data_IF_531090909931
#
_entry.id   IF_531090909931
#
_cell.length_a   1.000
_cell.length_b   1.000
_cell.length_c   1.000
_cell.angle_alpha   90.00
_cell.angle_beta   90.00
_cell.angle_gamma   90.00
#
_symmetry.space_group_name_H-M   'P 1'
#
loop_
_entity.id
_entity.type
_entity.pdbx_description
1 polymer ?
#
# COMPACT_ATOMS: atom_id res chain seq x y z
N UNK A 1 32.98 60.34 7.71
CA UNK A 1 33.38 61.68 8.31
C UNK A 1 32.57 62.42 7.30
N UNK A 2 31.44 63.03 7.83
CA UNK A 2 30.97 64.69 7.02
C UNK A 2 30.29 64.38 5.40
N UNK A 3 29.08 64.94 5.07
CA UNK A 3 27.78 66.10 5.77
C UNK A 3 27.38 66.95 4.54
N UNK A 4 26.23 66.73 4.52
CA UNK A 4 25.21 67.57 4.02
C UNK A 4 25.12 68.66 2.84
N UNK A 5 24.40 68.03 2.11
CA UNK A 5 22.64 68.93 1.21
C UNK A 5 23.21 70.60 1.05
N UNK A 6 22.97 71.27 0.22
CA UNK A 6 22.10 72.12 0.07
C UNK A 6 21.39 72.43 -1.17
N UNK A 7 20.49 73.51 -1.51
CA UNK A 7 19.34 73.27 -1.77
C UNK A 7 19.03 74.63 -2.53
N UNK A 8 17.65 74.77 -3.71
CA UNK A 8 16.70 75.38 -4.22
C UNK A 8 17.18 76.07 -5.26
N UNK A 9 16.61 77.19 -5.79
CA UNK A 9 14.96 77.23 -6.06
C UNK A 9 13.84 77.35 -7.41
N UNK A 10 12.71 77.50 -7.33
CA UNK A 10 11.81 77.82 -8.24
C UNK A 10 12.18 78.87 -9.06
N UNK A 11 11.07 79.78 -10.34
CA UNK A 11 9.83 80.22 -10.00
C UNK A 11 8.85 79.21 -10.98
N UNK A 12 7.46 79.92 -10.87
CA UNK A 12 6.05 80.79 -10.56
C UNK A 12 5.93 80.79 -12.15
N UNK A 13 4.32 80.75 -12.34
CA UNK A 13 3.83 81.74 -13.38
C UNK A 13 2.39 81.01 -13.35
N UNK A 14 1.65 81.63 -13.26
CA UNK A 14 0.22 82.15 -12.57
C UNK A 14 -0.62 82.67 -13.78
N UNK A 15 -1.73 81.96 -14.45
CA UNK A 15 -3.07 83.01 -15.15
C UNK A 15 -3.64 81.91 -14.63
N UNK A 16 -5.35 82.09 -14.07
CA UNK A 16 -6.14 83.19 -13.51
C UNK A 16 -7.58 83.11 -14.69
N UNK A 17 -8.25 82.76 -13.86
CA UNK A 17 -10.02 83.14 -14.60
C UNK A 17 -10.14 82.04 -15.72
N UNK A 18 -12.10 82.12 -15.46
CA UNK A 18 -13.25 82.47 -14.23
C UNK A 18 -14.59 81.79 -15.14
N UNK A 19 -15.05 80.78 -14.72
CA UNK A 19 -16.77 80.77 -14.13
C UNK A 19 -17.67 80.56 -15.59
N UNK A 20 -18.39 79.19 -16.07
CA UNK A 20 -20.22 79.71 -15.42
C UNK A 20 -20.32 78.23 -14.90
N UNK A 21 -21.34 78.66 -14.33
CA UNK A 21 -22.15 77.16 -13.60
C UNK A 21 -23.08 76.96 -14.24
N UNK A 22 -23.59 75.65 -13.89
CA UNK A 22 -25.56 75.23 -14.41
C UNK A 22 -25.65 73.98 -13.74
N UNK A 23 -26.19 74.23 -12.59
CA UNK A 23 -27.08 73.41 -11.86
C UNK A 23 -27.87 72.44 -12.54
N UNK A 24 -28.65 71.62 -12.92
CA UNK A 24 -29.78 70.94 -12.46
C UNK A 24 -30.08 69.86 -11.81
N UNK A 25 -30.60 69.69 -11.08
CA UNK A 25 -31.28 68.42 -10.21
C UNK A 25 -31.44 67.56 -10.47
N UNK A 26 -31.23 66.32 -10.33
CA UNK A 26 -32.35 65.12 -10.05
C UNK A 26 -31.92 63.87 -8.87
N UNK A 27 -32.92 63.89 -8.36
CA UNK A 27 -32.86 62.91 -6.85
C UNK A 27 -33.21 61.58 -8.02
N UNK A 28 -32.07 60.55 -7.25
CA UNK A 28 -32.36 58.84 -7.64
C UNK A 28 -31.66 58.01 -6.53
N UNK A 29 -31.56 57.18 -5.87
CA UNK A 29 -30.89 55.57 -5.35
C UNK A 29 -29.88 55.59 -5.70
N UNK A 30 -29.09 55.55 -4.11
CA UNK A 30 -28.35 54.90 -3.75
C UNK A 30 -27.99 53.22 -4.48
N UNK A 31 -27.20 52.94 -5.42
CA UNK A 31 -26.73 51.81 -5.92
C UNK A 31 -25.23 51.73 -5.04
N UNK A 32 -24.82 50.98 -4.25
CA UNK A 32 -23.96 50.80 -3.18
C UNK A 32 -23.49 48.82 -3.86
N UNK A 33 -22.45 48.99 -5.55
CA UNK A 33 -22.18 47.46 -5.21
C UNK A 33 -21.11 47.07 -4.24
N UNK A 34 -21.52 46.42 -3.23
CA UNK A 34 -20.15 45.53 -2.77
C UNK A 34 -19.14 44.93 -3.63
N UNK A 35 -17.88 45.32 -3.45
CA UNK A 35 -16.84 44.92 -3.78
C UNK A 35 -16.81 43.29 -3.36
N UNK A 36 -16.70 42.34 -4.58
CA UNK A 36 -16.18 40.98 -4.58
C UNK A 36 -16.34 40.17 -3.62
N UNK A 37 -16.51 39.09 -2.84
CA UNK A 37 -16.18 37.92 -2.30
C UNK A 37 -16.12 36.75 -3.55
N UNK A 38 -15.56 36.92 -4.49
CA UNK A 38 -16.21 35.80 -5.09
C UNK A 38 -14.30 34.73 -5.52
N UNK A 39 -13.95 35.56 -5.56
CA UNK A 39 -12.53 35.57 -6.64
C UNK A 39 -11.81 34.63 -5.51
N UNK A 40 -11.83 34.54 -3.99
CA UNK A 40 -11.20 33.97 -3.23
C UNK A 40 -11.57 32.25 -3.09
N UNK A 41 -13.51 32.57 -3.26
CA UNK A 41 -14.08 30.55 -3.00
C UNK A 41 -13.74 30.18 -4.25
N UNK A 42 -13.51 31.07 -5.55
CA UNK A 42 -12.84 30.50 -6.59
C UNK A 42 -12.22 29.60 -6.97
N UNK A 43 -10.68 30.11 -6.80
CA UNK A 43 -9.41 29.74 -6.21
C UNK A 43 -8.96 28.71 -4.46
N UNK A 44 -9.48 28.77 -4.04
CA UNK A 44 -9.58 27.96 -3.45
C UNK A 44 -10.58 26.53 -3.47
N UNK A 45 -11.68 26.60 -4.71
CA UNK A 45 -11.73 25.32 -5.74
C UNK A 45 -11.46 24.68 -6.37
N UNK A 46 -10.16 25.60 -7.15
CA UNK A 46 -9.33 24.99 -7.65
C UNK A 46 -8.26 24.71 -6.83
N UNK A 47 -7.90 24.56 -6.00
CA UNK A 47 -7.02 23.94 -5.35
C UNK A 47 -7.37 23.28 -4.42
N UNK A 48 -8.40 23.06 -4.28
CA UNK A 48 -9.04 21.40 -3.56
C UNK A 48 -9.44 20.49 -4.83
N UNK A 49 -9.91 20.74 -5.67
CA UNK A 49 -10.11 20.22 -6.92
C UNK A 49 -8.51 19.36 -7.09
N UNK A 50 -7.36 20.17 -7.03
CA UNK A 50 -6.31 19.35 -6.77
C UNK A 50 -5.44 18.25 -5.36
N UNK A 51 -6.10 18.73 -4.70
CA UNK A 51 -6.13 18.12 -3.48
C UNK A 51 -6.55 16.90 -3.41
N UNK A 52 -7.98 17.05 -3.83
CA UNK A 52 -8.55 15.81 -3.67
C UNK A 52 -8.40 14.72 -5.09
N UNK A 53 -7.83 14.93 -6.14
CA UNK A 53 -7.88 14.22 -7.55
C UNK A 53 -6.16 13.46 -6.96
N UNK A 54 -5.21 14.26 -5.97
CA UNK A 54 -4.25 13.61 -5.50
C UNK A 54 -4.50 12.95 -4.17
N UNK A 55 -5.40 13.27 -3.81
CA UNK A 55 -5.91 11.55 -2.62
C UNK A 55 -6.22 10.56 -3.20
N UNK A 56 -7.03 10.97 -3.85
CA UNK A 56 -7.67 9.23 -4.46
C UNK A 56 -6.44 8.72 -5.40
N UNK A 57 -5.80 8.69 -6.45
CA UNK A 57 -4.63 8.79 -6.43
C UNK A 57 -3.46 8.30 -5.30
N UNK A 58 -3.43 9.33 -4.49
CA UNK A 58 -2.87 8.71 -3.02
C UNK A 58 -2.95 7.35 -2.66
N UNK A 59 -4.29 6.84 -2.40
CA UNK A 59 -5.12 6.00 -1.84
C UNK A 59 -5.20 4.72 -2.99
N UNK A 60 -5.51 4.49 -4.38
CA UNK A 60 -4.85 3.82 -5.30
C UNK A 60 -3.56 3.48 -5.07
N UNK A 61 -2.81 4.61 -5.58
CA UNK A 61 -0.92 4.09 -4.98
C UNK A 61 -0.80 3.04 -3.85
N UNK A 62 -1.38 3.48 -2.92
CA UNK A 62 -0.81 3.14 -1.40
C UNK A 62 -1.50 1.22 -1.41
N UNK A 63 -2.52 1.30 -2.36
CA UNK A 63 -3.25 -0.60 -3.01
C UNK A 63 -2.29 -1.16 -3.18
N UNK A 64 -1.76 -0.47 -4.65
CA UNK A 64 -0.79 -0.85 -5.16
C UNK A 64 0.48 -0.95 -4.66
N UNK A 65 1.42 0.20 -4.15
CA UNK A 65 2.39 -0.49 -3.40
C UNK A 65 2.55 -1.61 -2.75
N UNK A 66 1.37 -1.49 -1.19
CA UNK A 66 1.15 -2.69 -0.59
C UNK A 66 0.69 -3.86 -1.52
N UNK A 67 0.20 -4.55 -2.61
CA UNK A 67 0.44 -5.33 -3.27
C UNK A 67 1.62 -5.74 -3.74
N UNK A 68 2.51 -4.87 -4.38
CA UNK A 68 4.06 -4.95 -4.93
C UNK A 68 4.69 -5.20 -3.91
N UNK A 69 4.58 -4.53 -2.58
CA UNK A 69 5.71 -4.94 -1.73
C UNK A 69 5.84 -6.72 -0.83
N UNK A 70 4.27 -6.86 -1.28
CA UNK A 70 3.92 -8.09 -0.59
C UNK A 70 4.16 -9.27 -1.61
N UNK A 71 4.49 -8.64 -2.95
CA UNK A 71 4.81 -9.50 -3.68
C UNK A 71 6.01 -9.76 -4.13
N UNK A 72 6.92 -8.60 -3.51
CA UNK A 72 8.48 -8.49 -3.43
C UNK A 72 8.82 -9.73 -2.35
N UNK A 73 8.23 -9.08 -1.07
CA UNK A 73 8.77 -9.83 0.22
C UNK A 73 8.64 -11.43 -0.23
N UNK A 74 7.36 -12.04 -0.63
CA UNK A 74 7.39 -13.05 -1.28
C UNK A 74 8.78 -13.97 -2.05
N UNK A 75 8.94 -12.90 -3.05
CA UNK A 75 10.03 -13.48 -4.24
C UNK A 75 11.42 -13.47 -3.21
N UNK A 76 11.48 -12.44 -2.21
CA UNK A 76 12.55 -12.40 -1.17
C UNK A 76 12.67 -13.53 0.05
N UNK A 77 11.48 -14.36 0.34
CA UNK A 77 11.73 -15.05 0.98
C UNK A 77 11.81 -16.65 0.40
N UNK A 78 11.32 -16.63 -0.75
CA UNK A 78 11.50 -17.79 -1.57
C UNK A 78 12.81 -17.83 -2.08
N UNK A 79 13.65 -16.71 -2.35
CA UNK A 79 14.78 -16.94 -2.64
C UNK A 79 15.74 -17.71 -1.55
N UNK A 80 15.76 -16.80 -0.23
CA UNK A 80 16.09 -17.01 1.16
C UNK A 80 16.32 -18.65 1.65
N UNK A 81 14.83 -18.78 1.10
CA UNK A 81 14.74 -20.74 1.33
C UNK A 81 15.48 -21.50 0.62
N UNK A 82 15.78 -20.93 -1.02
CA UNK A 82 16.48 -21.80 -1.41
C UNK A 82 17.84 -21.29 -1.45
N UNK A 83 18.64 -20.26 -1.17
CA UNK A 83 19.99 -20.27 -0.51
C UNK A 83 20.21 -20.93 0.86
N UNK A 84 19.54 -20.78 1.73
CA UNK A 84 19.51 -21.65 3.32
C UNK A 84 19.74 -22.92 2.98
N UNK A 85 18.98 -23.74 1.46
CA UNK A 85 19.22 -24.65 1.60
C UNK A 85 20.08 -25.31 0.68
N UNK A 86 20.42 -24.41 0.14
CA UNK A 86 21.64 -24.96 -1.01
C UNK A 86 23.11 -24.67 0.11
N UNK A 87 23.06 -23.85 0.96
CA UNK A 87 24.08 -23.46 2.22
C UNK A 87 24.10 -24.69 3.01
N UNK A 88 23.52 -25.48 3.55
CA UNK A 88 23.25 -26.63 4.24
C UNK A 88 24.00 -27.67 3.44
N UNK A 89 23.11 -28.29 1.96
CA UNK A 89 24.15 -29.14 1.34
C UNK A 89 24.92 -28.87 1.02
N UNK A 90 25.99 -27.58 0.83
CA UNK A 90 27.08 -27.21 0.25
C UNK A 90 28.13 -27.57 2.05
N UNK A 91 27.26 -27.33 2.86
CA UNK A 91 28.22 -28.06 4.37
C UNK A 91 28.36 -29.19 4.41
N UNK A 92 27.46 -30.24 4.37
CA UNK A 92 27.36 -31.67 4.24
C UNK A 92 27.89 -32.20 3.46
N UNK A 93 28.20 -31.77 2.28
CA UNK A 93 29.03 -32.10 1.23
C UNK A 93 30.66 -31.77 1.34
N UNK A 94 30.63 -30.22 2.22
CA UNK A 94 31.78 -30.33 3.07
C UNK A 94 32.23 -31.27 3.74
N UNK A 95 31.74 -30.88 4.50
CA UNK A 95 31.63 -32.34 5.79
C UNK A 95 32.32 -33.92 5.25
N UNK A 96 31.39 -34.44 4.39
CA UNK A 96 32.03 -35.55 3.35
C UNK A 96 33.73 -35.22 3.01
N UNK A 97 33.70 -34.37 2.51
CA UNK A 97 35.06 -33.95 1.92
C UNK A 97 35.85 -33.86 2.42
N UNK A 98 35.60 -33.58 3.87
CA UNK A 98 37.22 -33.02 4.71
C UNK A 98 37.30 -34.74 5.58
N UNK A 99 36.03 -35.50 5.44
CA UNK A 99 36.25 -36.92 5.82
C UNK A 99 37.51 -37.78 4.87
N UNK A 100 36.99 -37.57 3.48
CA UNK A 100 37.57 -38.51 2.63
C UNK A 100 39.19 -38.01 2.37
N UNK A 101 39.65 -36.61 2.88
CA UNK A 101 40.80 -35.98 2.78
C UNK A 101 41.49 -36.77 3.89
N UNK A 102 40.84 -36.62 5.30
CA UNK A 102 41.36 -37.19 6.30
C UNK A 102 41.71 -38.80 6.78
N UNK A 103 40.96 -39.78 5.40
CA UNK A 103 41.11 -40.93 5.16
C UNK A 103 42.40 -41.31 4.13
N UNK A 104 42.15 -40.12 3.32
CA UNK A 104 43.27 -40.55 2.38
C UNK A 104 44.89 -39.96 2.47
N UNK A 105 44.96 -39.09 3.48
CA UNK A 105 46.27 -38.54 4.15
C UNK A 105 46.24 -39.85 5.17
N UNK A 106 45.79 -40.05 5.90
CA UNK A 106 46.17 -41.25 6.66
C UNK A 106 46.47 -42.92 6.15
N UNK A 107 46.04 -43.25 4.97
CA UNK A 107 46.34 -44.07 4.19
C UNK A 107 47.40 -43.73 3.05
N UNK A 108 47.69 -42.58 2.68
CA UNK A 108 49.11 -41.95 2.03
C UNK A 108 50.32 -42.31 3.36
N UNK A 109 50.27 -41.76 4.44
CA UNK A 109 51.28 -41.69 5.39
C UNK A 109 51.45 -43.52 5.58
N UNK A 110 50.30 -44.38 5.65
CA UNK A 110 50.90 -45.67 5.68
C UNK A 110 51.48 -46.45 4.45
N UNK A 111 51.17 -45.82 3.55
CA UNK A 111 52.21 -46.32 2.22
C UNK A 111 53.38 -45.65 2.07
N UNK A 112 53.77 -44.64 2.51
CA UNK A 112 55.15 -44.13 2.95
C UNK A 112 55.64 -44.56 3.92
N UNK A 113 55.21 -44.96 4.83
CA UNK A 113 56.23 -45.50 5.41
C UNK A 113 56.49 -47.05 5.25
N UNK A 114 55.35 -47.48 4.72
CA UNK A 114 55.84 -48.99 3.85
C UNK A 114 57.05 -49.09 2.80
N UNK A 115 56.89 -47.77 2.29
CA UNK A 115 57.87 -47.93 0.84
C UNK A 115 58.94 -47.96 1.19
N UNK A 116 59.05 -46.64 2.58
CA UNK A 116 60.41 -46.41 3.28
C UNK A 116 60.74 -47.96 3.48
N UNK A 117 60.29 -48.68 4.02
CA UNK A 117 60.32 -49.99 4.76
C UNK A 117 61.22 -51.17 3.67
N UNK A 118 60.19 -51.02 2.77
CA UNK A 118 60.22 -51.57 1.44
C UNK A 118 62.02 -51.22 0.64
N UNK A 119 61.98 -49.98 0.90
CA UNK A 119 63.43 -49.71 -0.18
C UNK A 119 64.38 -49.50 0.59
N UNK A 120 64.11 -49.82 2.14
CA UNK A 120 65.39 -49.89 3.41
C UNK A 120 65.71 -51.34 2.85
N UNK A 121 64.83 -52.04 3.22
CA UNK A 121 65.45 -53.33 3.33
C UNK A 121 65.89 -54.03 1.24
N UNK A 122 65.17 -53.46 0.42
CA UNK A 122 65.55 -54.10 -0.97
C UNK A 122 67.31 -53.01 -0.89
N UNK A 123 67.83 -51.89 -0.73
CA UNK A 123 69.15 -50.97 -0.30
C UNK A 123 70.14 -52.25 0.60
N UNK A 124 69.63 -52.76 1.72
CA UNK A 124 70.44 -53.92 2.22
C UNK A 124 70.69 -55.24 1.65
N UNK A 125 69.47 -55.57 1.10
CA UNK A 125 69.86 -56.63 -0.10
C UNK A 125 71.02 -56.58 -1.50
N UNK A 126 70.64 -55.06 -1.84
CA UNK A 126 71.40 -54.98 -3.05
C UNK A 126 72.98 -54.62 -1.99
N UNK A 127 73.19 -54.13 -1.30
CA UNK A 127 74.50 -53.80 -0.39
C UNK A 127 74.98 -55.20 -0.06
N UNK A 128 74.42 -56.28 0.65
CA UNK A 128 75.07 -57.58 0.36
C UNK A 128 75.21 -58.19 -0.95
N UNK A 129 74.67 -57.72 -1.75
CA UNK A 129 74.68 -58.88 -3.28
C UNK A 129 76.03 -58.12 -3.45
N UNK A 130 76.01 -57.10 -3.57
CA UNK A 130 76.91 -56.25 -4.16
C UNK A 130 78.57 -56.36 -3.23
N UNK A 131 78.25 -56.16 -1.87
CA UNK A 131 79.97 -56.76 -1.31
C UNK A 131 80.25 -57.95 -1.36
N UNK A 132 79.06 -59.32 -1.60
CA UNK A 132 79.74 -60.49 -2.00
C UNK A 132 80.35 -60.88 -3.44
N UNK A 133 80.29 -59.84 -4.04
CA UNK A 133 80.56 -59.85 -5.72
C UNK A 133 79.95 -60.41 -6.94
N UNK A 134 80.00 -60.09 -7.90
CA UNK A 134 79.20 -60.58 -8.90
C UNK A 134 79.72 -62.04 -9.18
N UNK A 135 80.48 -62.64 -8.79
CA UNK A 135 80.88 -63.98 -9.47
C UNK A 135 80.79 -64.85 -8.23
N UNK A 136 80.30 -64.47 -6.77
CA UNK A 136 80.50 -65.25 -5.70
C UNK A 136 79.29 -66.67 -6.14
N UNK A 137 78.52 -66.56 -6.47
CA UNK A 137 77.39 -67.45 -6.62
C UNK A 137 78.16 -68.40 -7.97
N UNK A 138 78.18 -67.83 -9.04
CA UNK A 138 78.57 -68.63 -9.65
C UNK A 138 80.27 -69.50 -9.68
N UNK A 139 80.92 -68.91 -8.35
CA UNK A 139 81.97 -69.35 -8.56
C UNK A 139 81.82 -70.92 -7.73
N UNK A 140 80.68 -70.37 -6.66
CA UNK A 140 80.24 -71.79 -5.82
C UNK A 140 79.52 -73.45 -6.22
N UNK A 141 78.91 -72.64 -7.50
CA UNK A 141 78.23 -73.24 -8.61
C UNK A 141 79.88 -74.44 -9.24
N UNK A 142 80.63 -73.64 -9.61
CA UNK A 142 81.92 -74.21 -10.18
C UNK A 142 82.55 -75.02 -9.48
N UNK A 143 82.68 -74.79 -8.23
CA UNK A 143 84.09 -75.20 -7.54
C UNK A 143 83.98 -76.49 -6.88
N UNK A 144 83.37 -77.57 -7.30
CA UNK A 144 83.66 -79.35 -7.46
C UNK A 144 82.86 -79.91 -6.58
N UNK A 145 81.94 -79.82 -5.70
CA UNK A 145 81.48 -79.80 -4.54
C UNK A 145 80.08 -81.07 -4.77
N UNK A 146 80.30 -81.86 -4.09
CA UNK A 146 79.12 -83.00 -4.28
C UNK A 146 77.73 -82.84 -5.01
N UNK A 147 77.52 -84.06 -6.04
CA UNK A 147 76.12 -83.67 -6.74
C UNK A 147 74.78 -83.05 -6.67
N UNK A 148 74.20 -83.62 -5.25
CA UNK A 148 73.18 -83.36 -4.58
C UNK A 148 73.27 -82.07 -3.92
N UNK A 149 74.17 -81.98 -3.28
CA UNK A 149 74.46 -80.54 -2.33
C UNK A 149 74.25 -79.15 -3.57
N UNK A 150 75.21 -79.33 -4.55
CA UNK A 150 74.69 -78.24 -5.65
C UNK A 150 73.09 -77.78 -6.20
N UNK A 151 72.28 -79.38 -6.22
CA UNK A 151 71.10 -79.05 -6.99
C UNK A 151 69.99 -78.29 -6.19
N UNK A 152 70.34 -78.58 -4.38
CA UNK A 152 69.99 -77.80 -3.32
C UNK A 152 69.77 -76.11 -3.34
N UNK A 153 71.21 -76.14 -3.79
CA UNK A 153 71.91 -74.34 -3.51
C UNK A 153 71.48 -73.88 -5.27
N UNK A 154 71.21 -74.32 -5.82
CA UNK A 154 70.35 -73.98 -7.13
C UNK A 154 68.97 -73.41 -6.89
N UNK A 155 68.15 -74.22 -5.85
CA UNK A 155 67.02 -74.49 -5.39
C UNK A 155 66.59 -72.98 -4.83
N UNK A 156 67.84 -73.29 -3.99
CA UNK A 156 67.88 -71.75 -2.82
C UNK A 156 68.10 -70.76 -3.49
N UNK A 157 68.55 -70.59 -4.53
CA UNK A 157 68.87 -69.29 -5.51
C UNK A 157 67.83 -68.84 -6.18
N UNK A 158 67.29 -69.91 -6.55
CA UNK A 158 65.74 -69.76 -7.03
C UNK A 158 65.00 -69.03 -6.87
N UNK A 159 64.50 -69.82 -5.36
CA UNK A 159 63.89 -69.29 -4.13
C UNK A 159 64.13 -68.18 -3.71
N UNK A 160 65.72 -67.72 -3.70
CA UNK A 160 65.89 -66.03 -3.26
C UNK A 160 65.33 -64.84 -4.42
N UNK A 161 65.86 -65.46 -5.75
CA UNK A 161 65.51 -64.79 -6.82
C UNK A 161 64.32 -64.35 -6.61
N UNK A 162 63.32 -65.68 -6.81
CA UNK A 162 61.89 -64.83 -6.81
C UNK A 162 61.17 -63.73 -5.16
N UNK A 163 62.11 -64.11 -4.62
CA UNK A 163 61.74 -63.38 -3.06
C UNK A 163 62.10 -62.08 -3.63
N UNK A 164 63.26 -61.71 -4.52
CA UNK A 164 63.99 -60.18 -4.62
C UNK A 164 62.95 -59.94 -5.82
N UNK A 165 62.36 -60.45 -6.84
CA UNK A 165 61.57 -60.20 -8.00
C UNK A 165 59.58 -59.63 -7.01
N UNK A 166 59.73 -60.83 -6.35
CA UNK A 166 58.58 -60.21 -5.53
C UNK A 166 58.83 -58.94 -5.03
N UNK A 167 59.68 -58.64 -4.26
CA UNK A 167 60.30 -57.09 -3.34
C UNK A 167 59.77 -56.03 -4.35
N UNK A 168 60.25 -56.48 -5.39
CA UNK A 168 60.95 -55.15 -6.10
C UNK A 168 59.55 -54.64 -6.85
N UNK A 169 58.68 -55.88 -6.98
CA UNK A 169 57.00 -55.76 -7.47
C UNK A 169 56.58 -55.31 -6.85
N UNK A 170 56.02 -55.91 -5.48
CA UNK A 170 55.36 -55.60 -4.51
C UNK A 170 55.75 -53.43 -4.07
N UNK A 171 56.89 -53.19 -4.29
CA UNK A 171 57.88 -51.75 -3.84
C UNK A 171 56.92 -50.81 -5.39
N UNK A 172 57.20 -51.02 -6.36
CA UNK A 172 56.67 -50.95 -7.63
C UNK A 172 55.44 -50.23 -7.30
N UNK A 173 54.21 -51.35 -6.81
CA UNK A 173 53.07 -51.12 -6.75
C UNK A 173 52.51 -50.16 -5.51
N UNK A 174 53.17 -50.28 -4.52
CA UNK A 174 53.19 -49.52 -3.37
C UNK A 174 53.29 -47.44 -4.13
N UNK A 175 54.53 -48.12 -4.89
CA UNK A 175 54.87 -45.87 -5.67
C UNK A 175 53.75 -45.91 -6.20
N UNK A 176 52.94 -47.22 -7.21
CA UNK A 176 51.91 -46.71 -8.05
C UNK A 176 50.84 -46.25 -7.16
N UNK A 177 50.23 -46.94 -6.37
CA UNK A 177 49.21 -46.64 -5.17
C UNK A 177 48.67 -45.22 -4.64
N UNK A 178 50.49 -45.15 -4.30
CA UNK A 178 51.15 -43.92 -3.37
C UNK A 178 50.56 -42.81 -4.54
N UNK A 179 50.98 -42.60 -5.50
CA UNK A 179 50.82 -41.47 -6.88
C UNK A 179 49.61 -41.59 -6.98
N UNK A 180 48.37 -42.78 -7.06
CA UNK A 180 47.34 -42.41 -7.21
C UNK A 180 46.37 -41.68 -6.10
N UNK A 181 47.04 -42.03 -5.12
CA UNK A 181 46.39 -41.59 -3.78
C UNK A 181 46.33 -40.30 -3.67
N UNK A 182 48.33 -39.52 -3.71
CA UNK A 182 48.33 -38.16 -3.86
C UNK A 182 47.53 -37.61 -4.84
N UNK A 183 47.13 -37.93 -5.97
CA UNK A 183 46.45 -37.19 -7.09
C UNK A 183 45.08 -37.08 -6.85
N UNK A 184 44.45 -38.13 -6.16
CA UNK A 184 42.91 -38.11 -5.88
C UNK A 184 42.80 -36.99 -4.18
N UNK A 185 43.70 -36.97 -3.62
CA UNK A 185 43.60 -35.88 -2.53
C UNK A 185 44.10 -34.39 -3.08
N UNK A 186 44.75 -34.12 -4.36
CA UNK A 186 44.77 -32.94 -4.62
C UNK A 186 43.56 -32.48 -5.45
N UNK A 187 43.42 -33.52 -6.28
CA UNK A 187 41.75 -33.09 -6.09
C UNK A 187 40.48 -32.93 -5.50
N UNK A 188 40.71 -33.03 -4.58
CA UNK A 188 39.53 -33.58 -3.49
C UNK A 188 40.00 -31.81 -2.89
N UNK A 189 41.29 -31.88 -2.25
CA UNK A 189 41.61 -30.32 -1.81
C UNK A 189 41.50 -29.10 -2.63
N UNK A 190 41.45 -29.33 -4.01
CA UNK A 190 40.87 -28.27 -5.31
C UNK A 190 39.34 -27.96 -5.49
N UNK A 191 38.88 -29.53 -5.37
CA UNK A 191 37.07 -28.84 -4.82
C UNK A 191 36.82 -28.55 -3.61
N UNK A 192 37.03 -28.67 -2.58
CA UNK A 192 37.36 -28.17 -1.15
C UNK A 192 37.26 -26.81 -1.39
N UNK A 193 38.45 -25.88 -2.04
CA UNK A 193 38.80 -24.51 -2.16
C UNK A 193 37.79 -23.96 -2.99
N UNK A 194 36.97 -24.02 -3.85
CA UNK A 194 36.09 -23.36 -4.51
C UNK A 194 34.71 -23.76 -3.86
N UNK A 195 34.37 -25.22 -3.47
CA UNK A 195 32.97 -25.14 -2.58
C UNK A 195 33.14 -24.21 -1.41
N UNK A 196 34.57 -23.53 -0.48
CA UNK A 196 34.75 -22.60 0.11
C UNK A 196 34.39 -21.23 0.13
N UNK A 197 34.60 -21.28 -1.25
CA UNK A 197 34.08 -20.23 -2.46
C UNK A 197 33.13 -19.68 -2.40
N UNK A 198 32.57 -21.12 -2.88
CA UNK A 198 31.02 -20.61 -3.13
C UNK A 198 29.82 -20.96 -1.82
N UNK A 199 30.76 -21.36 -1.00
CA UNK A 199 29.95 -21.05 0.27
C UNK A 199 29.72 -19.83 0.79
N UNK A 200 30.87 -18.60 0.95
CA UNK A 200 31.15 -17.69 1.17
C UNK A 200 30.45 -16.68 0.47
N UNK A 201 30.06 -16.95 -1.01
CA UNK A 201 29.56 -16.07 -1.88
C UNK A 201 27.96 -15.99 -1.45
N UNK A 202 27.66 -17.27 -1.22
CA UNK A 202 26.20 -18.06 -0.87
C UNK A 202 25.49 -17.02 0.94
N UNK A 203 27.01 -17.37 1.41
CA UNK A 203 26.16 -16.54 2.67
C UNK A 203 26.40 -14.91 2.75
N UNK A 204 27.14 -14.22 1.81
CA UNK A 204 26.90 -12.62 1.47
C UNK A 204 25.93 -12.63 0.98
N UNK A 205 25.25 -13.35 -0.49
CA UNK A 205 24.03 -13.56 -1.32
C UNK A 205 22.68 -13.34 0.16
N UNK A 206 23.03 -14.71 1.24
CA UNK A 206 21.82 -14.90 2.27
C UNK A 206 21.69 -13.67 3.02
N UNK A 207 23.04 -12.87 3.50
CA UNK A 207 22.78 -11.79 4.71
C UNK A 207 21.94 -10.55 3.71
N UNK A 208 22.33 -10.45 2.31
CA UNK A 208 21.66 -9.25 1.33
C UNK A 208 20.45 -9.71 1.37
N UNK A 209 19.91 -10.28 1.04
CA UNK A 209 18.76 -10.89 1.20
C UNK A 209 17.75 -10.75 2.25
N UNK A 210 18.17 -11.02 3.14
CA UNK A 210 17.68 -10.95 4.77
C UNK A 210 17.65 -9.59 4.96
N UNK A 211 18.74 -8.62 4.81
CA UNK A 211 18.45 -7.14 4.99
C UNK A 211 17.35 -6.74 3.86
N UNK A 212 17.22 -6.97 2.91
CA UNK A 212 16.66 -6.38 1.90
C UNK A 212 15.02 -6.58 2.12
N UNK A 213 14.74 -8.07 2.93
CA UNK A 213 13.48 -8.19 3.53
C UNK A 213 13.16 -7.60 4.74
N UNK A 214 14.30 -7.21 5.20
CA UNK A 214 13.89 -5.98 6.83
C UNK A 214 13.54 -4.69 6.42
N UNK A 215 14.03 -4.56 5.66
CA UNK A 215 13.74 -2.99 4.41
C UNK A 215 12.13 -3.16 4.14
N UNK A 216 12.01 -4.46 3.21
CA UNK A 216 10.58 -4.77 2.97
C UNK A 216 9.18 -4.63 3.99
N UNK A 217 10.13 -5.26 4.88
CA UNK A 217 8.78 -5.22 6.08
C UNK A 217 8.35 -3.78 6.85
N UNK A 218 9.87 -3.26 7.09
CA UNK A 218 9.45 -2.01 7.38
C UNK A 218 8.49 -1.02 6.32
N UNK A 219 8.88 -0.63 5.49
CA UNK A 219 7.91 -0.31 4.47
C UNK A 219 6.73 -0.51 4.60
N UNK A 220 5.95 -1.90 4.98
CA UNK A 220 5.13 -2.54 4.82
C UNK A 220 3.98 -2.07 5.82
N UNK A 221 4.87 -2.18 7.25
CA UNK A 221 4.61 -1.44 8.38
C UNK A 221 4.48 -0.10 8.33
N UNK A 222 4.94 0.87 8.00
CA UNK A 222 4.93 1.91 7.45
C UNK A 222 3.51 2.65 6.91
N UNK A 223 3.24 1.61 5.83
CA UNK A 223 2.44 1.58 4.93
C UNK A 223 0.63 1.56 5.66
N UNK A 224 1.13 0.17 6.49
CA UNK A 224 -0.05 -0.63 7.37
C UNK A 224 -0.37 0.15 8.55
N UNK A 225 0.33 1.24 9.14
CA UNK A 225 0.14 2.39 10.10
C UNK A 225 -0.48 3.94 9.60
N UNK A 226 -0.30 4.29 8.52
CA UNK A 226 -0.88 5.15 7.29
C UNK A 226 -2.35 4.96 7.33
N UNK A 227 -2.46 3.74 6.80
CA UNK A 227 -3.80 3.19 6.52
C UNK A 227 -5.09 3.49 7.83
N UNK A 228 -4.34 2.98 8.89
CA UNK A 228 -4.98 2.88 10.19
C UNK A 228 -5.30 4.03 10.78
N UNK A 229 -4.44 5.27 10.62
CA UNK A 229 -4.84 6.53 10.65
C UNK A 229 -5.79 7.17 10.04
N UNK A 230 -5.75 7.19 8.75
CA UNK A 230 -7.26 7.38 7.78
C UNK A 230 -8.33 6.58 8.48
N UNK A 231 -8.26 5.33 8.53
CA UNK A 231 -9.98 4.60 9.09
C UNK A 231 -10.30 5.28 10.28
N UNK A 232 -9.67 5.91 11.40
CA UNK A 232 -9.82 6.59 12.37
C UNK A 232 -10.88 7.65 12.49
N UNK A 233 -9.69 8.42 11.20
CA UNK A 233 -10.43 9.77 10.79
C UNK A 233 -11.91 9.60 10.42
N UNK A 234 -11.94 8.73 9.09
CA UNK A 234 -13.42 8.64 8.88
C UNK A 234 -14.08 8.34 9.48
N UNK A 235 -14.28 7.15 11.16
CA UNK A 235 -15.37 7.34 11.94
C UNK A 235 -15.14 8.26 12.70
N UNK A 236 -13.93 9.24 13.47
CA UNK A 236 -14.67 10.42 13.62
C UNK A 236 -15.56 11.47 13.03
N UNK A 237 -15.17 11.46 11.71
CA UNK A 237 -16.28 12.10 10.67
C UNK A 237 -17.52 12.05 10.91
N UNK A 238 -17.73 10.78 10.32
CA UNK A 238 -18.86 10.31 11.32
C UNK A 238 -19.56 10.79 12.30
N UNK A 239 -19.48 10.29 13.52
CA UNK A 239 -19.38 10.33 14.93
C UNK A 239 -19.94 12.03 14.54
N UNK A 240 -19.08 12.84 14.42
CA UNK A 240 -19.35 14.00 14.33
C UNK A 240 -20.68 15.28 13.26
N UNK A 241 -20.98 14.16 12.24
CA UNK A 241 -21.91 14.27 11.24
C UNK A 241 -23.53 13.69 12.07
N UNK A 242 -23.39 12.72 12.39
CA UNK A 242 -23.97 12.18 13.73
C UNK A 242 -24.69 13.01 15.00
N UNK A 243 -23.86 13.99 15.39
CA UNK A 243 -23.92 14.13 16.12
C UNK A 243 -24.48 16.08 15.92
N UNK A 244 -23.74 16.03 15.20
CA UNK A 244 -24.47 17.95 14.36
C UNK A 244 -26.29 17.57 13.99
N UNK A 245 -26.17 16.49 12.70
CA UNK A 245 -27.48 16.08 13.20
C UNK A 245 -28.36 16.07 14.23
N UNK A 246 -28.04 15.47 15.00
CA UNK A 246 -29.08 15.14 16.18
C UNK A 246 -28.97 16.26 17.14
N UNK A 247 -28.11 17.38 16.86
CA UNK A 247 -28.82 18.90 17.31
C UNK A 247 -29.35 19.41 16.70
N UNK A 248 -29.39 19.22 15.43
CA UNK A 248 -30.69 20.46 14.60
C UNK A 248 -31.84 19.27 14.00
N UNK A 249 -31.72 17.73 14.42
CA UNK A 249 -33.15 17.35 14.42
C UNK A 249 -33.72 17.91 16.04
N UNK A 250 -33.16 17.94 16.70
CA UNK A 250 -33.98 18.38 18.44
C UNK A 250 -34.94 20.04 18.37
N UNK A 251 -33.91 20.87 17.63
CA UNK A 251 -34.54 22.21 17.32
C UNK A 251 -35.58 22.02 16.27
N UNK A 252 -35.32 21.38 15.04
CA UNK A 252 -36.66 21.30 14.00
C UNK A 252 -37.77 20.35 14.64
N UNK A 253 -37.30 19.38 15.84
CA UNK A 253 -38.77 18.65 15.94
C UNK A 253 -39.59 19.48 16.90
N UNK A 254 -39.02 20.63 17.92
CA UNK A 254 -39.84 21.73 18.09
C UNK A 254 -40.76 22.53 17.55
N UNK A 255 -39.80 22.79 16.31
CA UNK A 255 -40.63 23.60 15.29
C UNK A 255 -41.83 22.87 14.61
N UNK A 256 -41.16 21.59 14.00
CA UNK A 256 -42.08 20.95 13.54
C UNK A 256 -43.25 20.41 14.04
N UNK A 257 -43.40 20.34 15.52
CA UNK A 257 -44.02 20.01 16.13
C UNK A 257 -45.32 20.89 16.82
N UNK A 258 -45.17 22.32 16.36
CA UNK A 258 -45.93 23.47 16.23
C UNK A 258 -46.64 23.39 14.98
N UNK A 259 -45.83 23.15 13.75
CA UNK A 259 -46.35 23.54 12.48
C UNK A 259 -47.56 22.10 12.73
N UNK A 260 -47.08 21.30 12.50
CA UNK A 260 -47.61 19.44 12.28
C UNK A 260 -49.03 19.89 13.27
N UNK A 261 -49.30 20.87 14.71
CA UNK A 261 -50.14 20.54 15.19
C UNK A 261 -51.29 21.90 14.40
N UNK A 262 -50.85 23.16 13.66
CA UNK A 262 -51.42 23.88 12.82
C UNK A 262 -51.88 23.24 11.85
N UNK A 263 -51.31 22.33 11.25
CA UNK A 263 -51.35 21.69 9.37
C UNK A 263 -52.75 20.23 10.08
N UNK A 264 -52.59 19.94 11.33
CA UNK A 264 -53.60 19.21 11.52
C UNK A 264 -55.03 19.62 11.78
N UNK A 265 -54.91 21.00 12.17
CA UNK A 265 -56.12 21.66 12.61
C UNK A 265 -56.48 21.97 11.06
N UNK A 266 -55.84 22.20 10.25
CA UNK A 266 -56.62 22.69 9.01
C UNK A 266 -57.09 21.41 8.33
N UNK A 267 -56.25 20.34 8.67
CA UNK A 267 -57.28 19.07 7.70
C UNK A 267 -58.34 18.54 8.37
N UNK A 268 -58.43 19.06 9.65
CA UNK A 268 -59.81 18.88 10.52
C UNK A 268 -60.83 19.79 9.62
N UNK A 269 -60.11 20.99 9.69
CA UNK A 269 -61.61 21.95 9.27
C UNK A 269 -61.64 21.38 7.94
N UNK A 270 -60.65 21.15 6.81
CA UNK A 270 -61.32 20.51 5.58
C UNK A 270 -62.46 19.67 5.56
N UNK A 271 -61.77 18.15 6.74
CA UNK A 271 -62.90 16.90 6.60
C UNK A 271 -64.43 17.84 7.23
N UNK A 272 -64.66 18.60 8.01
CA UNK A 272 -66.05 19.20 8.32
C UNK A 272 -66.30 19.81 7.80
N UNK A 273 -65.55 21.07 6.55
CA UNK A 273 -66.19 21.10 5.50
C UNK A 273 -66.86 20.25 4.03
N UNK A 274 -66.01 19.34 4.33
CA UNK A 274 -66.37 17.82 3.18
C UNK A 274 -67.39 17.30 3.64
N UNK A 275 -67.78 17.02 5.25
CA UNK A 275 -68.81 16.03 5.87
C UNK A 275 -69.98 16.90 6.00
N UNK A 276 -69.89 18.16 5.95
CA UNK A 276 -71.13 19.73 6.26
C UNK A 276 -71.36 20.02 4.29
N UNK A 277 -71.26 19.60 4.00
CA UNK A 277 -71.40 19.57 2.07
C UNK A 277 -70.89 21.25 1.55
N UNK A 278 -69.99 21.28 2.16
CA UNK A 278 -69.23 23.23 1.85
C UNK A 278 -68.03 22.40 1.18
N UNK A 279 -67.00 23.64 0.39
CA UNK A 279 -66.40 23.45 0.24
C UNK A 279 -65.40 24.50 0.38
N UNK A 280 -64.67 24.10 1.28
CA UNK A 280 -63.08 24.98 1.84
C UNK A 280 -62.19 24.65 0.88
N UNK A 281 -61.63 25.59 0.24
CA UNK A 281 -60.61 25.75 -1.14
C UNK A 281 -59.54 26.43 0.33
N UNK A 282 -58.16 25.19 0.52
CA UNK A 282 -57.32 25.95 1.50
C UNK A 282 -56.08 26.90 0.88
N UNK A 283 -55.86 28.53 1.35
CA UNK A 283 -55.20 29.52 0.83
C UNK A 283 -53.76 28.61 0.74
N UNK A 284 -53.25 29.42 -0.14
CA UNK A 284 -51.80 28.89 -0.62
C UNK A 284 -51.04 28.51 0.00
N UNK A 285 -50.71 29.92 1.13
CA UNK A 285 -49.83 29.19 2.33
C UNK A 285 -50.08 28.12 3.07
N UNK A 286 -51.84 27.41 3.40
CA UNK A 286 -51.92 26.60 3.73
C UNK A 286 -51.90 25.06 3.29
N UNK A 287 -52.04 25.04 1.82
CA UNK A 287 -51.53 24.32 1.46
C UNK A 287 -50.19 24.04 1.25
N UNK A 288 -49.26 25.33 1.46
CA UNK A 288 -47.59 24.91 1.33
C UNK A 288 -47.15 23.92 2.53
N UNK A 289 -48.03 24.60 3.40
CA UNK A 289 -47.63 23.97 5.37
C UNK A 289 -48.01 23.10 4.79
N UNK A 290 -49.08 22.17 4.31
CA UNK A 290 -49.82 21.00 4.83
C UNK A 290 -49.02 19.67 3.58
N UNK A 291 -47.92 20.47 2.57
CA UNK A 291 -47.02 19.90 2.05
C UNK A 291 -45.77 19.28 2.47
N UNK A 292 -45.37 20.15 3.22
CA UNK A 292 -44.14 20.27 3.56
C UNK A 292 -44.27 19.36 5.42
N UNK A 293 -45.12 19.67 5.91
CA UNK A 293 -45.55 18.72 7.04
C UNK A 293 -46.03 17.58 6.48
N UNK A 294 -45.97 16.60 5.20
CA UNK A 294 -46.72 15.94 5.13
C UNK A 294 -45.79 14.36 5.14
N UNK A 295 -43.95 14.74 5.00
CA UNK A 295 -43.37 13.04 4.66
C UNK A 295 -42.89 13.08 3.14
N UNK A 296 -42.26 12.24 3.63
CA UNK A 296 -41.44 11.62 1.54
C UNK A 296 -42.07 10.68 1.35
N UNK A 297 -43.31 10.21 2.02
CA UNK A 297 -44.57 9.30 1.93
C UNK A 297 -43.40 7.76 1.63
N UNK A 298 -44.10 7.19 0.92
CA UNK A 298 -44.14 5.61 0.35
C UNK A 298 -42.96 5.84 -0.79
N UNK A 299 -41.89 4.98 -1.42
CA UNK A 299 -40.78 4.88 -2.17
C UNK A 299 -41.67 4.38 -3.12
N UNK A 300 -41.86 5.47 -4.51
CA UNK A 300 -42.37 5.66 -5.75
C UNK A 300 -41.88 5.75 -6.79
N UNK A 301 -40.41 6.71 -6.79
CA UNK A 301 -39.89 7.42 -8.09
C UNK A 301 -40.76 8.63 -8.15
N UNK A 302 -41.37 9.12 -7.35
CA UNK A 302 -42.10 10.05 -7.14
C UNK A 302 -41.69 11.49 -7.40
N UNK A 303 -40.29 11.80 -6.84
CA UNK A 303 -39.28 12.60 -6.68
C UNK A 303 -37.99 12.92 -7.50
N UNK A 304 -38.10 14.44 -7.83
CA UNK A 304 -37.20 14.81 -9.11
C UNK A 304 -35.60 14.21 -8.39
N UNK A 305 -34.60 13.93 -9.47
CA UNK A 305 -33.27 13.98 -9.07
C UNK A 305 -33.22 15.25 -8.73
N UNK A 306 -31.72 15.10 -7.56
CA UNK A 306 -31.30 16.51 -6.89
C UNK A 306 -30.17 16.95 -7.88
N UNK A 307 -29.81 16.07 -8.35
CA UNK A 307 -28.62 16.00 -9.37
C UNK A 307 -28.90 15.02 -10.98
N UNK A 308 -28.72 15.09 -11.89
CA UNK A 308 -28.69 14.23 -12.84
C UNK A 308 -26.87 13.86 -13.33
N UNK A 309 -26.56 13.07 -13.11
CA UNK A 309 -25.40 12.15 -13.62
C UNK A 309 -25.36 10.75 -13.28
N UNK A 310 -23.84 10.50 -13.45
CA UNK A 310 -23.34 9.17 -13.69
C UNK A 310 -23.65 8.71 -11.94
N UNK A 311 -24.27 7.81 -11.38
CA UNK A 311 -23.74 6.91 -10.14
C UNK A 311 -22.23 6.63 -9.61
N UNK A 312 -21.57 6.86 -8.97
CA UNK A 312 -20.50 6.86 -8.33
C UNK A 312 -20.43 5.67 -7.37
N UNK A 313 -21.31 6.21 -6.09
CA UNK A 313 -21.08 5.33 -5.29
C UNK A 313 -23.00 4.78 -4.94
N UNK A 314 -22.85 3.74 -4.25
CA UNK A 314 -24.48 3.61 -3.97
C UNK A 314 -24.40 2.99 -2.65
N UNK A 315 -25.86 3.39 -2.30
CA UNK A 315 -26.24 3.00 -0.70
C UNK A 315 -25.72 1.55 -0.46
N UNK A 316 -24.86 1.15 0.82
CA UNK A 316 -24.24 0.10 0.81
C UNK A 316 -23.04 -0.72 0.20
N UNK A 317 -22.46 0.12 -0.18
CA UNK A 317 -21.15 -0.34 -1.12
C UNK A 317 -20.32 -0.07 -0.23
N UNK A 318 -18.93 -1.23 -0.28
CA UNK A 318 -18.32 -0.67 0.44
C UNK A 318 -17.36 0.52 0.63
N UNK A 319 -17.17 1.29 1.47
CA UNK A 319 -16.12 2.59 1.56
C UNK A 319 -15.07 2.30 2.14
N UNK A 320 -14.44 2.31 3.20
CA UNK A 320 -13.30 1.57 3.61
C UNK A 320 -13.33 0.25 4.61
N UNK A 321 -12.99 -0.71 4.50
CA UNK A 321 -12.43 -1.45 5.47
C UNK A 321 -14.20 -2.66 5.67
N UNK A 322 -14.40 -2.40 6.71
CA UNK A 322 -15.94 -3.00 7.36
C UNK A 322 -17.05 -1.50 6.51
N UNK A 323 -16.68 -0.62 7.19
CA UNK A 323 -17.49 0.30 6.75
C UNK A 323 -18.22 0.27 4.73
N UNK A 324 -19.74 1.33 5.06
CA UNK A 324 -20.39 0.81 4.03
C UNK A 324 -20.93 2.23 3.81
N UNK A 325 -20.98 3.34 2.45
CA UNK A 325 -22.02 4.21 2.58
C UNK A 325 -23.37 4.53 2.77
N UNK A 326 -23.38 5.06 3.31
CA UNK A 326 -24.83 5.44 3.85
C UNK A 326 -25.93 6.55 2.90
N UNK A 327 -25.37 6.58 1.66
CA UNK A 327 -26.01 7.36 0.68
C UNK A 327 -25.72 7.18 -0.65
N UNK A 328 -26.23 7.61 -1.74
CA UNK A 328 -25.49 7.68 -2.98
C UNK A 328 -24.57 9.13 -3.15
N UNK A 329 -23.71 8.92 -4.09
CA UNK A 329 -22.65 9.50 -4.78
C UNK A 329 -22.77 9.90 -6.02
N UNK A 330 -23.33 11.30 -6.48
CA UNK A 330 -23.70 11.23 -7.44
C UNK A 330 -23.18 12.25 -8.44
N UNK A 331 -22.14 11.64 -9.34
CA UNK A 331 -21.18 12.57 -10.06
C UNK A 331 -21.98 13.77 -11.11
N UNK A 332 -21.52 14.99 -10.73
CA UNK A 332 -22.16 15.55 -11.78
C UNK A 332 -21.06 17.35 -11.70
N UNK A 333 -21.18 18.03 -12.94
CA UNK A 333 -20.13 19.26 -13.03
C UNK A 333 -20.60 19.64 -12.15
N UNK A 334 -19.24 20.51 -11.00
CA UNK A 334 -18.92 21.44 -10.59
C UNK A 334 -19.95 22.82 -10.58
N UNK A 335 -20.65 23.37 -9.61
CA UNK A 335 -21.21 24.65 -9.78
C UNK A 335 -22.90 23.93 -10.59
N UNK A 336 -22.66 23.06 -10.89
CA UNK A 336 -24.41 22.58 -11.08
C UNK A 336 -25.53 22.91 -10.37
N UNK A 337 -26.43 23.01 -10.63
CA UNK A 337 -27.86 23.18 -8.99
C UNK A 337 -28.05 22.16 -8.74
N UNK A 338 -27.97 21.83 -7.44
CA UNK A 338 -28.62 20.62 -6.78
C UNK A 338 -29.77 21.76 -6.04
N UNK A 339 -30.94 20.39 -6.61
CA UNK A 339 -32.48 20.75 -6.63
C UNK A 339 -32.57 20.01 -4.96
N UNK A 340 -33.72 20.76 -4.29
CA UNK A 340 -34.52 20.09 -3.45
C UNK A 340 -35.38 19.10 -4.11
N UNK A 341 -35.30 17.43 -3.20
CA UNK A 341 -36.28 16.29 -3.87
C UNK A 341 -37.78 16.84 -3.89
N UNK A 342 -37.85 17.31 -2.83
CA UNK A 342 -39.38 17.53 -2.31
C UNK A 342 -39.24 19.14 -1.96
N UNK A 343 -40.90 19.57 -1.26
CA UNK A 343 -40.96 20.76 -0.26
C UNK A 343 -40.76 20.53 1.40
N UNK A 344 -39.94 21.47 1.42
CA UNK A 344 -39.37 21.34 2.96
C UNK A 344 -38.79 22.62 3.39
N UNK A 345 -38.39 22.48 4.51
CA UNK A 345 -37.55 23.54 5.37
C UNK A 345 -36.09 23.37 5.82
N UNK A 346 -35.40 24.28 5.54
CA UNK A 346 -33.74 23.85 5.77
C UNK A 346 -33.49 23.87 6.78
N UNK A 347 -33.11 22.66 7.63
CA UNK A 347 -32.79 22.17 9.08
C UNK A 347 -31.44 22.63 9.33
N UNK A 348 -30.55 22.39 8.07
CA UNK A 348 -29.05 22.90 8.53
C UNK A 348 -28.03 22.91 7.04
N UNK A 349 -27.38 24.31 7.11
CA UNK A 349 -26.66 24.88 5.81
C UNK A 349 -25.11 25.01 6.47
N UNK A 350 -24.38 23.89 6.62
CA UNK A 350 -22.72 23.92 7.53
C UNK A 350 -22.13 22.93 7.29
N UNK A 351 -20.48 23.63 7.31
CA UNK A 351 -19.41 22.70 6.41
C UNK A 351 -19.16 21.78 7.81
N UNK A 352 -18.88 20.19 7.38
CA UNK A 352 -18.98 19.15 8.19
C UNK A 352 -17.50 18.34 7.41
N UNK A 353 -16.43 17.75 8.57
CA UNK A 353 -15.36 17.64 8.30
C UNK A 353 -15.84 15.83 7.48
N UNK A 354 -15.32 15.17 6.16
CA UNK A 354 -15.48 14.53 5.64
C UNK A 354 -16.72 14.67 4.42
N UNK A 355 -18.14 15.51 4.98
CA UNK A 355 -19.23 15.93 4.38
C UNK A 355 -19.17 16.96 3.54
N UNK A 356 -18.19 18.01 3.52
CA UNK A 356 -18.44 19.42 3.35
C UNK A 356 -19.01 20.08 3.50
N UNK A 357 -19.53 21.35 2.61
CA UNK A 357 -20.41 21.68 2.96
C UNK A 357 -21.94 20.93 2.40
N UNK A 358 -22.74 21.05 3.96
CA UNK A 358 -24.15 20.16 4.00
C UNK A 358 -25.02 21.03 4.04
N UNK A 359 -26.19 20.99 3.23
CA UNK A 359 -27.64 21.07 3.99
C UNK A 359 -28.47 20.15 3.80
N UNK A 360 -29.50 20.33 5.02
CA UNK A 360 -30.18 18.92 5.48
C UNK A 360 -31.46 20.06 5.11
N UNK A 361 -32.37 19.41 4.81
CA UNK A 361 -33.84 19.90 4.72
C UNK A 361 -34.71 18.37 5.54
N UNK A 362 -35.59 19.31 6.45
CA UNK A 362 -37.12 18.90 6.50
C UNK A 362 -38.08 18.42 5.99
N UNK A 363 -38.43 17.15 5.74
CA UNK A 363 -39.63 17.23 4.94
C UNK A 363 -41.20 16.92 5.83
N UNK A 364 -41.05 16.75 7.41
CA UNK A 364 -42.28 16.36 8.37
C UNK A 364 -41.72 14.83 8.28
N UNK A 365 -42.82 14.36 9.34
CA UNK A 365 -42.91 12.90 10.01
C UNK A 365 -41.39 12.20 10.60
N UNK A 366 -40.31 13.22 10.11
CA UNK A 366 -39.29 12.50 10.83
C UNK A 366 -38.64 11.49 9.37
N UNK A 367 -38.89 12.72 8.01
CA UNK A 367 -37.81 12.24 7.10
C UNK A 367 -37.34 13.93 6.44
N UNK A 368 -35.83 13.34 6.16
CA UNK A 368 -35.19 13.97 5.94
C UNK A 368 -34.32 13.88 4.51
N UNK A 369 -33.88 15.16 3.63
CA UNK A 369 -32.76 15.09 2.78
C UNK A 369 -31.51 15.72 3.28
N UNK A 370 -30.65 15.04 2.94
CA UNK A 370 -29.05 15.66 3.18
C UNK A 370 -28.11 15.51 1.63
N UNK A 371 -28.21 16.89 2.03
CA UNK A 371 -27.32 17.04 0.34
C UNK A 371 -25.49 17.57 0.91
N UNK A 372 -24.40 16.49 0.49
CA UNK A 372 -23.33 16.97 0.99
C UNK A 372 -22.26 17.16 -0.11
N UNK A 373 -21.13 17.59 -0.02
CA UNK A 373 -20.13 17.98 -0.95
C UNK A 373 -20.19 19.24 -1.71
N UNK A 374 -21.26 20.22 -1.27
CA UNK A 374 -21.69 21.33 -1.93
C UNK A 374 -20.65 22.12 -2.38
N UNK A 375 -20.50 23.31 -3.35
CA UNK A 375 -19.14 24.02 -3.22
C UNK A 375 -19.94 25.18 -2.23
N UNK A 376 -21.20 25.27 -2.75
CA UNK A 376 -21.82 26.41 -1.39
C UNK A 376 -23.57 26.27 -1.04
N UNK A 377 -23.62 26.65 -0.09
CA UNK A 377 -25.51 26.20 -0.26
C UNK A 377 -25.97 27.65 -0.76
N UNK A 378 -27.38 27.74 -1.15
CA UNK A 378 -28.17 29.01 -1.37
C UNK A 378 -28.85 29.30 -0.83
N UNK A 379 -29.38 28.67 0.35
CA UNK A 379 -30.04 28.56 0.99
C UNK A 379 -29.75 28.62 2.20
N UNK A 380 -30.54 29.29 3.17
CA UNK A 380 -30.06 29.91 5.08
C UNK A 380 -30.79 28.95 5.72
N UNK A 381 -30.63 28.52 6.90
CA UNK A 381 -31.24 27.73 8.04
C UNK A 381 -32.27 28.52 8.52
N UNK A 382 -33.53 27.45 8.37
CA UNK A 382 -34.71 27.44 8.19
C UNK A 382 -35.59 28.48 7.19
N UNK A 383 -35.27 28.37 6.20
CA UNK A 383 -35.44 28.64 5.22
C UNK A 383 -36.51 27.82 4.26
N UNK A 384 -37.84 27.80 3.96
CA UNK A 384 -38.68 27.50 3.59
C UNK A 384 -38.01 26.94 1.80
N UNK A 385 -38.31 25.77 1.35
CA UNK A 385 -37.43 25.10 0.07
C UNK A 385 -38.76 24.42 -0.92
N UNK A 386 -39.38 24.42 -2.12
CA UNK A 386 -40.20 23.79 -2.96
C UNK A 386 -39.12 22.83 -3.59
N UNK A 387 -39.99 21.74 -3.84
CA UNK A 387 -40.04 20.62 -4.78
C UNK A 387 -39.32 21.17 -6.17
N UNK A 388 -37.61 20.96 -6.63
CA UNK A 388 -36.86 21.50 -7.67
C UNK A 388 -36.46 22.77 -7.58
N UNK A 389 -36.14 23.12 -6.37
CA UNK A 389 -35.95 24.76 -6.03
C UNK A 389 -34.32 24.29 -5.49
N UNK A 390 -33.45 25.59 -6.16
CA UNK A 390 -32.20 25.22 -6.25
C UNK A 390 -31.69 25.28 -4.92
N UNK A 391 -31.23 24.87 -4.09
CA UNK A 391 -30.49 24.77 -2.84
C UNK A 391 -28.93 24.68 -2.41
N UNK A 392 -28.51 24.20 -3.11
CA UNK A 392 -26.88 24.21 -2.82
C UNK A 392 -26.29 24.27 -4.66
N UNK A 393 -24.77 24.13 -4.71
CA UNK A 393 -24.54 24.14 -6.02
C UNK A 393 -23.15 22.94 -5.64
N UNK A 394 -23.34 21.35 -6.54
CA UNK A 394 -22.47 20.55 -6.86
C UNK A 394 -21.01 21.43 -6.38
N UNK A 395 -20.17 20.47 -5.85
CA UNK A 395 -19.13 20.95 -5.70
C UNK A 395 -18.42 19.38 -5.22
N UNK A 396 -17.42 19.61 -4.48
CA UNK A 396 -16.49 18.46 -3.82
C UNK A 396 -15.94 19.00 -2.36
N UNK A 397 -16.89 19.32 -1.59
CA UNK A 397 -16.23 19.96 -0.65
C UNK A 397 -15.97 18.61 0.36
N UNK A 398 -15.50 18.84 1.49
CA UNK A 398 -14.91 17.50 2.52
C UNK A 398 -14.29 17.04 2.08
N UNK A 399 -13.76 16.82 0.88
CA UNK A 399 -12.39 16.49 0.71
C UNK A 399 -12.77 14.89 -0.58
N UNK A 400 -13.69 15.27 -1.32
CA UNK A 400 -14.30 14.15 -2.08
C UNK A 400 -13.64 14.53 -3.91
N UNK A 401 -13.01 12.98 -4.24
CA UNK A 401 -11.97 13.23 -5.15
C UNK A 401 -12.77 14.05 -6.79
N UNK A 402 -13.88 14.02 -6.83
CA UNK A 402 -14.07 14.37 -7.95
C UNK A 402 -15.73 15.19 -7.69
N UNK A 403 -16.41 16.23 -8.39
CA UNK A 403 -17.48 17.31 -8.34
C UNK A 403 -18.53 16.17 -8.23
N UNK A 404 -19.58 16.04 -7.15
CA UNK A 404 -20.36 14.51 -7.02
C UNK A 404 -21.23 15.71 -5.70
N UNK A 405 -22.35 15.42 -5.84
CA UNK A 405 -23.69 14.86 -4.94
C UNK A 405 -23.54 14.14 -4.25
N UNK A 406 -23.03 14.33 -2.68
CA UNK A 406 -23.33 13.15 -1.83
C UNK A 406 -24.76 13.40 -1.24
N UNK A 407 -25.77 12.63 -1.83
CA UNK A 407 -27.50 12.33 -1.29
C UNK A 407 -27.79 11.37 -0.21
N UNK A 408 -28.63 11.69 0.80
CA UNK A 408 -29.03 11.01 1.89
C UNK A 408 -30.19 11.07 2.17
N UNK A 409 -30.99 10.15 1.87
CA UNK A 409 -32.63 10.60 2.46
C UNK A 409 -32.23 9.57 4.10
N UNK A 410 -33.04 9.82 4.85
CA UNK A 410 -33.15 9.71 6.16
C UNK A 410 -34.36 9.42 6.63
N UNK A 411 -34.94 8.63 7.29
CA UNK A 411 -36.28 8.22 8.25
C UNK A 411 -36.20 7.96 9.48
N UNK A 412 -36.48 8.44 10.36
CA UNK A 412 -37.04 8.18 11.76
C UNK A 412 -34.94 8.27 12.19
N UNK A 413 -34.53 9.56 11.67
CA UNK A 413 -33.01 9.28 12.15
C UNK A 413 -32.24 8.24 11.35
N UNK A 414 -32.13 7.51 10.55
CA UNK A 414 -31.52 6.08 9.81
C UNK A 414 -31.43 6.42 8.76
N UNK A 415 -30.45 6.15 7.84
CA UNK A 415 -30.17 6.51 6.53
C UNK A 415 -30.76 5.35 5.89
N UNK A 416 -31.44 5.92 4.66
CA UNK A 416 -32.22 4.75 3.89
C UNK A 416 -31.51 4.55 2.38
N UNK A 417 -31.86 3.50 1.92
CA UNK A 417 -31.40 3.68 0.48
C UNK A 417 -32.46 4.28 -0.28
N UNK A 418 -31.75 5.37 -1.13
CA UNK A 418 -32.42 7.33 -1.71
C UNK A 418 -33.19 6.92 -2.71
N UNK A 419 -32.59 5.67 -3.62
CA UNK A 419 -32.91 5.40 -5.12
C UNK A 419 -34.23 5.48 -5.05
N UNK A 420 -34.94 4.51 -4.43
CA UNK A 420 -36.43 3.89 -4.36
C UNK A 420 -37.60 5.34 -4.74
N UNK A 421 -36.99 6.58 -4.06
CA UNK A 421 -37.62 7.65 -4.35
C UNK A 421 -37.40 8.75 -5.62
N UNK A 422 -36.07 8.54 -5.70
CA UNK A 422 -35.77 9.18 -7.15
C UNK A 422 -36.40 8.51 -8.57
N UNK A 423 -37.28 9.33 -9.23
CA UNK A 423 -37.85 8.74 -10.44
C UNK A 423 -38.26 9.76 -11.50
N UNK A 424 -38.31 10.72 -11.72
CA UNK A 424 -38.40 12.12 -12.31
C UNK A 424 -37.60 12.62 -12.71
#
# INVERSE_FOLDING_TARGET
MNKKAFSVPFPTGRDKLLIRCASVLCVGVLLLPCPGWSDDSQQQLKSLQQDIAEKEKSVQEQQHRRSALLEQLKKQEQSIALSTRQLRDTRTTLGRLNQDISGLNTSIAKLQTQQRTQETLLAKQLDAAFRQGQHGALQLILSGEESQRRERILAYFNYLNKAREKSITELQQTRTQLAGQKQQLEQKQTQQKRLLGDQQQQQNALEQAQNERQKTLGALENALEKDQQQLTELRQNETRLRDQIARAEREAKARAEREAREAARLREKEEQAKRSGSSYKPNEQERSLMARTGGLGQPAGQYVWPVRGRTLHRFGEPLQGELRWKGLVIGASEGTEVHAIADGTVLMADWLQGYGQVVVLEHGKGDMSLYGYNQSALVSVGAQVKAGQPIALVGNSGGQNQPALYFEIRRQGQAVNPLPWLGR
#
